data_IF_149830743409
#
_entry.id   IF_149830743409
#
_cell.length_a   1.000
_cell.length_b   1.000
_cell.length_c   1.000
_cell.angle_alpha   90.00
_cell.angle_beta   90.00
_cell.angle_gamma   90.00
#
_symmetry.space_group_name_H-M   'P 1'
#
loop_
_entity.id
_entity.type
_entity.pdbx_description
1 polymer ?
#
# COMPACT_ATOMS: atom_id res chain seq x y z
N UNK A 1 -9.26 -28.59 51.68
CA UNK A 1 -9.97 -27.63 50.71
C UNK A 1 -8.26 -27.03 49.43
N UNK A 2 -8.67 -27.78 48.19
CA UNK A 2 -7.59 -27.61 47.69
C UNK A 2 -8.31 -26.55 46.62
N UNK A 3 -7.49 -25.32 46.52
CA UNK A 3 -7.71 -24.69 45.60
C UNK A 3 -7.08 -25.03 44.33
N UNK A 4 -7.64 -25.09 43.36
CA UNK A 4 -7.44 -25.34 42.13
C UNK A 4 -7.22 -24.24 41.11
N UNK A 5 -5.97 -23.38 41.16
CA UNK A 5 -5.87 -22.37 40.38
C UNK A 5 -5.82 -22.42 38.82
N UNK A 6 -6.67 -22.39 38.36
CA UNK A 6 -6.51 -22.42 36.89
C UNK A 6 -5.82 -21.22 36.53
N UNK A 7 -4.51 -22.09 35.64
CA UNK A 7 -3.54 -21.05 35.03
C UNK A 7 -4.17 -20.40 33.67
N UNK A 8 -4.57 -19.62 33.47
CA UNK A 8 -4.94 -18.94 32.18
C UNK A 8 -3.49 -18.83 31.56
N UNK A 9 -3.42 -19.57 30.13
CA UNK A 9 -2.46 -20.17 29.57
C UNK A 9 -2.02 -18.64 28.82
N UNK A 10 -1.13 -18.00 29.13
CA UNK A 10 -0.45 -16.57 28.25
C UNK A 10 0.11 -17.06 27.03
N UNK A 11 -0.56 -16.78 25.96
CA UNK A 11 -0.36 -16.48 24.43
C UNK A 11 1.41 -16.88 24.46
N UNK A 12 2.16 -18.26 23.76
CA UNK A 12 3.68 -17.76 23.64
C UNK A 12 3.97 -16.41 22.71
N UNK A 13 4.73 -15.84 22.88
CA UNK A 13 5.54 -15.22 21.72
C UNK A 13 5.97 -15.18 20.59
N UNK A 14 6.19 -16.56 20.40
CA UNK A 14 6.04 -17.19 19.47
C UNK A 14 4.52 -17.29 18.32
N UNK A 15 3.71 -17.17 19.33
CA UNK A 15 1.93 -17.56 18.39
C UNK A 15 1.68 -16.16 17.99
N UNK A 16 2.02 -14.78 19.14
CA UNK A 16 1.96 -13.47 18.60
C UNK A 16 2.78 -13.34 17.67
N UNK A 17 4.02 -13.48 17.51
CA UNK A 17 4.63 -12.84 16.33
C UNK A 17 4.15 -13.55 15.06
N UNK A 18 3.61 -14.73 14.89
CA UNK A 18 2.80 -15.87 14.08
C UNK A 18 1.65 -15.28 13.59
N UNK A 19 0.91 -14.78 14.38
CA UNK A 19 -0.42 -13.83 14.24
C UNK A 19 -0.09 -12.80 13.68
N UNK A 20 0.89 -11.90 14.08
CA UNK A 20 1.26 -10.75 13.37
C UNK A 20 1.84 -10.69 11.96
N UNK A 21 2.71 -11.81 11.82
CA UNK A 21 3.33 -11.42 10.12
C UNK A 21 2.02 -11.93 9.42
N UNK A 22 1.14 -13.38 9.93
CA UNK A 22 0.01 -13.58 8.94
C UNK A 22 -1.19 -12.36 8.85
N UNK A 23 -1.16 -11.51 9.70
CA UNK A 23 -1.71 -10.12 9.59
C UNK A 23 -0.92 -9.43 8.60
N UNK A 24 0.00 -8.82 8.57
CA UNK A 24 0.96 -8.20 7.12
C UNK A 24 1.09 -8.68 6.30
N UNK A 25 0.87 -9.88 6.56
CA UNK A 25 1.00 -10.48 4.56
C UNK A 25 -0.63 -10.71 4.18
N UNK A 26 -1.80 -10.81 5.31
CA UNK A 26 -3.06 -10.12 4.63
C UNK A 26 -3.54 -8.64 3.78
N UNK A 27 -2.42 -7.85 4.67
CA UNK A 27 -2.77 -6.80 4.18
C UNK A 27 -1.48 -5.69 2.89
N UNK A 28 -0.68 -6.47 2.79
CA UNK A 28 0.15 -6.22 1.59
C UNK A 28 -0.16 -6.76 0.12
N UNK A 29 -0.19 -6.56 -0.46
CA UNK A 29 -0.14 -7.04 -2.08
C UNK A 29 1.13 -6.35 -3.23
N UNK A 30 1.84 -7.07 -3.14
CA UNK A 30 3.19 -6.70 -4.65
C UNK A 30 2.35 -6.66 -5.70
N UNK A 31 2.64 -6.32 -6.58
CA UNK A 31 2.44 -6.43 -8.28
C UNK A 31 3.36 -6.47 -9.05
N UNK A 32 3.23 -7.63 -9.78
CA UNK A 32 4.13 -8.17 -10.69
C UNK A 32 3.32 -8.08 -11.92
N UNK A 33 4.45 -7.84 -12.66
CA UNK A 33 3.89 -7.73 -13.99
C UNK A 33 3.54 -9.41 -14.96
N UNK A 34 4.21 -10.14 -14.04
CA UNK A 34 3.99 -11.55 -14.62
C UNK A 34 2.65 -11.96 -13.95
N UNK A 35 2.69 -12.40 -12.34
CA UNK A 35 2.12 -13.17 -11.80
C UNK A 35 0.75 -12.07 -11.44
N UNK A 36 1.05 -10.79 -11.74
CA UNK A 36 -0.29 -9.85 -10.73
C UNK A 36 0.26 -9.41 -9.86
N UNK A 37 -1.25 -9.51 -8.56
CA UNK A 37 -0.80 -8.89 -7.29
C UNK A 37 -0.25 -10.56 -6.46
N UNK A 38 0.38 -10.23 -5.82
CA UNK A 38 1.00 -11.41 -5.17
C UNK A 38 1.21 -11.55 -3.69
N UNK A 39 1.16 -12.29 -2.70
CA UNK A 39 1.23 -12.25 -1.32
C UNK A 39 2.92 -11.93 -1.00
N UNK A 40 2.94 -11.31 -0.02
CA UNK A 40 4.19 -11.16 0.54
C UNK A 40 5.44 -12.76 0.52
N UNK A 41 4.30 -13.39 0.85
CA UNK A 41 4.93 -15.16 1.11
C UNK A 41 5.26 -16.04 -0.35
N UNK A 42 4.85 -15.66 -1.18
CA UNK A 42 4.23 -15.98 -2.57
C UNK A 42 5.52 -16.42 -3.43
N UNK A 43 6.39 -17.56 -3.30
CA UNK A 43 7.45 -17.57 -4.13
C UNK A 43 7.28 -17.39 -5.72
N UNK A 44 8.08 -16.31 -5.79
CA UNK A 44 8.00 -16.27 -7.20
C UNK A 44 9.38 -16.63 -8.14
N UNK A 45 9.60 -17.14 -9.29
CA UNK A 45 10.30 -16.91 -10.25
C UNK A 45 11.26 -15.59 -10.66
N UNK A 46 12.01 -15.40 -10.82
CA UNK A 46 12.73 -14.31 -11.28
C UNK A 46 12.82 -14.08 -12.56
N UNK A 47 12.48 -13.05 -13.07
CA UNK A 47 11.58 -12.24 -14.41
C UNK A 47 11.77 -11.01 -14.78
N UNK A 48 12.34 -10.87 -16.01
CA UNK A 48 12.26 -9.14 -16.63
C UNK A 48 11.07 -9.27 -17.53
N UNK A 49 9.68 -8.80 -16.55
CA UNK A 49 8.72 -8.54 -17.48
C UNK A 49 8.26 -6.64 -16.82
N UNK A 50 7.83 -6.20 -17.84
CA UNK A 50 7.17 -4.68 -17.09
C UNK A 50 5.52 -4.69 -17.46
N UNK A 51 5.18 -3.68 -16.33
CA UNK A 51 4.02 -3.63 -17.06
C UNK A 51 3.71 -2.55 -18.12
N UNK A 52 4.56 -2.29 -18.57
CA UNK A 52 4.47 -1.04 -20.06
C UNK A 52 4.77 -1.96 -21.24
N UNK A 53 5.46 -2.92 -21.16
CA UNK A 53 5.37 -3.89 -22.14
C UNK A 53 4.21 -4.36 -23.24
N UNK A 54 4.43 -4.50 -24.52
CA UNK A 54 3.23 -4.46 -25.26
C UNK A 54 3.63 -5.72 -26.08
N UNK A 55 2.57 -6.85 -25.72
CA UNK A 55 2.24 -8.28 -26.34
C UNK A 55 0.96 -8.21 -27.63
N UNK A 56 2.14 -8.52 -28.71
CA UNK A 56 1.26 -8.80 -30.06
C UNK A 56 -0.42 -8.73 -29.67
N UNK A 57 -1.10 -8.18 -30.59
CA UNK A 57 -2.89 -8.62 -30.23
C UNK A 57 -3.09 -8.56 -29.32
N UNK A 58 -2.36 -7.81 -28.12
CA UNK A 58 -3.20 -7.95 -26.26
C UNK A 58 -2.77 -7.01 -26.07
N UNK A 59 -2.05 -6.08 -26.42
CA UNK A 59 -2.20 -4.42 -26.19
C UNK A 59 -0.80 -4.75 -24.79
N UNK A 60 -0.92 -3.47 -23.93
CA UNK A 60 0.17 -3.45 -22.35
C UNK A 60 -0.21 -4.58 -21.58
N UNK A 61 0.62 -5.31 -20.72
CA UNK A 61 0.43 -5.90 -19.77
C UNK A 61 -0.11 -5.55 -18.55
N UNK A 62 0.23 -4.25 -18.22
CA UNK A 62 -0.45 -3.57 -17.46
C UNK A 62 -2.22 -3.33 -17.94
N UNK A 63 -2.45 -3.33 -19.27
CA UNK A 63 -3.82 -3.07 -19.64
C UNK A 63 -4.54 -4.78 -19.71
N UNK A 64 -3.95 -5.90 -19.75
CA UNK A 64 -4.48 -7.06 -19.40
C UNK A 64 -4.84 -7.23 -18.07
N UNK A 65 -3.85 -7.16 -17.12
CA UNK A 65 -4.40 -6.73 -15.76
C UNK A 65 -5.39 -6.11 -15.30
N UNK A 66 -5.57 -4.94 -15.98
CA UNK A 66 -6.85 -3.73 -15.38
C UNK A 66 -7.76 -4.76 -16.13
N UNK A 67 -7.90 -5.19 -17.26
CA UNK A 67 -9.00 -6.17 -17.44
C UNK A 67 -9.13 -7.61 -16.77
N UNK A 68 -8.54 -7.87 -15.92
CA UNK A 68 -8.31 -9.34 -15.15
C UNK A 68 -8.88 -8.78 -13.72
N UNK A 69 -8.17 -7.67 -13.32
CA UNK A 69 -8.25 -7.45 -12.11
C UNK A 69 -9.80 -6.66 -11.30
N UNK A 70 -10.10 -6.36 -12.10
CA UNK A 70 -11.32 -5.27 -12.28
C UNK A 70 -12.46 -5.33 -11.37
N UNK A 71 -12.77 -6.94 -11.23
CA UNK A 71 -14.07 -7.01 -10.74
C UNK A 71 -13.41 -7.78 -9.45
N UNK A 72 -11.96 -8.90 -9.23
CA UNK A 72 -11.89 -9.64 -8.49
C UNK A 72 -11.36 -7.73 -7.06
N UNK A 73 -10.41 -7.49 -7.52
CA UNK A 73 -9.73 -6.50 -6.38
C UNK A 73 -10.74 -4.94 -6.39
N UNK A 74 -11.62 -4.98 -6.74
CA UNK A 74 -13.12 -4.20 -6.14
C UNK A 74 -13.63 -5.09 -5.28
N UNK A 75 -14.27 -6.23 -5.52
CA UNK A 75 -15.23 -7.28 -4.21
C UNK A 75 -14.03 -6.70 -3.08
N UNK A 76 -12.19 -7.14 -3.15
CA UNK A 76 -11.61 -7.07 -2.12
C UNK A 76 -10.95 -5.85 -1.43
N UNK A 77 -11.04 -5.46 -1.99
CA UNK A 77 -10.90 -3.59 -1.39
C UNK A 77 -11.92 -3.09 -1.19
N UNK A 78 -13.52 -3.50 -0.98
CA UNK A 78 -14.50 -2.38 -0.72
C UNK A 78 -14.02 -2.67 0.47
N UNK A 79 -14.89 -1.41 1.34
CA UNK A 79 -14.67 -0.87 2.75
C UNK A 79 -13.05 -0.76 3.33
N UNK A 80 -12.68 -0.60 2.27
CA UNK A 80 -11.20 -0.07 2.97
C UNK A 80 -10.22 1.06 2.54
N UNK A 81 -9.51 1.18 3.24
CA UNK A 81 -8.61 2.64 2.93
C UNK A 81 -7.28 1.57 2.42
N UNK A 82 -6.71 2.06 0.76
CA UNK A 82 -5.94 1.17 0.45
C UNK A 82 -4.59 2.42 0.36
N UNK A 83 -3.39 1.59 0.53
CA UNK A 83 -2.32 3.05 0.31
C UNK A 83 -1.14 2.28 -0.95
N UNK A 84 -1.81 2.94 -1.95
CA UNK A 84 -0.85 2.87 -3.27
C UNK A 84 0.51 3.42 -3.50
N UNK A 85 1.28 2.33 -3.25
CA UNK A 85 2.76 2.78 -3.20
C UNK A 85 3.43 2.23 -4.22
N UNK A 86 2.52 2.26 -5.61
CA UNK A 86 2.67 1.95 -6.72
C UNK A 86 3.45 2.57 -7.70
N UNK A 87 4.56 1.97 -8.94
CA UNK A 87 5.02 3.25 -9.58
C UNK A 87 3.49 3.45 -10.34
N UNK A 88 3.48 4.67 -11.30
CA UNK A 88 2.40 4.95 -12.09
C UNK A 88 2.05 3.43 -13.15
N UNK A 89 3.14 2.84 -13.78
CA UNK A 89 2.82 1.50 -14.37
C UNK A 89 2.70 0.55 -13.93
N UNK A 90 2.60 0.34 -12.65
CA UNK A 90 2.17 -0.70 -11.78
C UNK A 90 0.96 -0.19 -11.54
N UNK A 91 0.31 1.27 -10.81
CA UNK A 91 -0.91 1.61 -10.79
C UNK A 91 -1.52 1.45 -12.17
N UNK A 92 -1.37 1.57 -13.29
CA UNK A 92 -2.17 1.26 -14.85
C UNK A 92 -3.09 -0.13 -13.72
N UNK A 93 -2.65 -1.43 -13.37
CA UNK A 93 -2.55 -2.36 -13.50
C UNK A 93 -4.31 -2.86 -12.30
N UNK A 94 -4.29 -1.94 -11.64
CA UNK A 94 -5.60 -1.66 -11.25
C UNK A 94 -6.21 0.02 -10.77
N UNK A 95 -7.16 0.31 -10.74
CA UNK A 95 -7.61 1.48 -10.53
C UNK A 95 -9.04 0.87 -9.74
N UNK A 96 -9.58 1.78 -9.00
CA UNK A 96 -11.09 1.65 -8.10
C UNK A 96 -12.04 1.84 -9.21
N UNK A 97 -13.19 0.99 -9.43
CA UNK A 97 -14.43 1.75 -10.15
C UNK A 97 -15.10 3.24 -9.49
N UNK A 98 -15.44 3.85 -10.68
CA UNK A 98 -16.38 4.73 -10.22
C UNK A 98 -17.60 4.30 -9.47
N UNK A 99 -17.81 4.86 -8.15
CA UNK A 99 -19.34 4.51 -7.17
C UNK A 99 -18.48 3.27 -6.17
N UNK A 100 -16.82 2.66 -6.11
CA UNK A 100 -16.31 1.62 -5.57
C UNK A 100 -16.27 2.43 -3.94
N UNK A 101 -16.79 1.37 -2.89
CA UNK A 101 -16.48 1.30 -1.42
C UNK A 101 -15.39 1.62 -0.65
N UNK A 102 -14.35 1.63 -1.90
CA UNK A 102 -12.78 1.49 -1.75
C UNK A 102 -11.79 3.28 -1.57
N UNK A 103 -11.46 3.29 -0.65
CA UNK A 103 -10.67 4.84 -0.79
C UNK A 103 -9.52 4.14 -0.90
N UNK A 104 -8.86 4.44 -2.11
CA UNK A 104 -7.44 4.43 -2.66
C UNK A 104 -6.70 5.94 -2.31
N UNK A 105 -5.12 5.60 -1.95
CA UNK A 105 -4.30 6.93 -1.23
C UNK A 105 -3.28 6.57 -2.54
N UNK A 106 -2.91 7.44 -3.38
CA UNK A 106 -1.78 7.17 -4.41
C UNK A 106 -0.90 7.97 -3.82
N UNK A 107 0.53 7.65 -3.56
CA UNK A 107 1.28 7.73 -3.08
C UNK A 107 2.68 8.62 -3.85
N UNK A 108 2.76 9.91 -3.96
CA UNK A 108 3.45 10.87 -4.56
C UNK A 108 4.27 11.30 -3.76
N UNK A 109 5.75 11.58 -4.33
CA UNK A 109 7.11 12.41 -3.53
C UNK A 109 7.22 13.52 -4.33
N UNK A 110 7.94 14.39 -3.74
CA UNK A 110 7.81 15.53 -4.28
C UNK A 110 8.98 16.68 -3.73
N UNK A 111 9.88 17.25 -4.39
CA UNK A 111 10.95 18.26 -3.70
C UNK A 111 10.86 19.23 -3.97
N UNK A 112 10.81 20.56 -3.36
CA UNK A 112 10.87 21.44 -3.23
C UNK A 112 12.74 21.98 -3.57
N UNK A 113 12.41 22.91 -5.17
CA UNK A 113 14.14 23.40 -5.22
C UNK A 113 13.75 24.64 -4.31
N UNK A 114 14.80 25.00 -3.08
CA UNK A 114 14.99 25.66 -2.30
C UNK A 114 15.30 26.99 -2.98
N UNK A 115 15.18 27.05 -3.93
CA UNK A 115 16.41 28.60 -4.89
C UNK A 115 14.94 29.19 -5.15
N UNK A 116 13.96 28.09 -6.19
CA UNK A 116 12.99 28.80 -6.65
C UNK A 116 11.66 28.22 -6.42
N UNK A 117 11.44 28.01 -5.34
CA UNK A 117 10.21 27.34 -4.38
C UNK A 117 9.73 26.43 -5.26
N UNK A 118 10.17 25.95 -6.46
CA UNK A 118 9.32 24.80 -7.84
C UNK A 118 9.46 23.58 -7.29
N UNK A 119 8.11 22.92 -7.11
CA UNK A 119 8.05 21.92 -7.11
C UNK A 119 8.44 20.66 -8.68
N UNK A 120 9.48 19.95 -7.93
CA UNK A 120 9.49 18.58 -8.75
C UNK A 120 9.28 16.94 -8.96
N UNK A 121 8.38 16.26 -9.15
CA UNK A 121 8.60 15.12 -9.05
C UNK A 121 9.81 14.30 -9.39
N UNK A 122 10.06 13.50 -8.47
CA UNK A 122 11.49 13.30 -8.10
C UNK A 122 11.47 11.42 -8.04
N UNK A 123 11.62 10.96 -9.28
CA UNK A 123 11.85 9.01 -9.89
C UNK A 123 12.16 8.30 -8.74
N UNK A 124 13.46 9.00 -8.46
CA UNK A 124 14.48 7.76 -7.75
C UNK A 124 14.14 7.83 -6.52
N UNK A 125 14.14 8.87 -5.59
CA UNK A 125 13.72 9.37 -4.47
C UNK A 125 12.63 8.85 -3.79
N UNK A 126 11.44 8.65 -5.27
CA UNK A 126 10.22 7.92 -5.15
C UNK A 126 9.99 6.48 -4.16
N UNK A 127 11.25 6.05 -5.03
CA UNK A 127 10.84 4.76 -4.74
C UNK A 127 11.31 4.16 -3.12
N UNK A 128 12.26 5.21 -2.51
CA UNK A 128 13.30 4.71 -1.38
C UNK A 128 11.79 5.47 -0.15
N UNK A 129 11.36 6.57 -0.25
CA UNK A 129 10.29 7.05 0.31
C UNK A 129 9.28 6.01 0.42
N UNK A 130 8.77 5.57 -0.54
CA UNK A 130 7.62 4.41 -0.50
C UNK A 130 7.88 3.62 0.43
N UNK A 131 8.82 2.79 0.12
CA UNK A 131 9.78 1.61 1.03
C UNK A 131 9.24 2.04 2.70
N UNK A 132 9.81 3.27 2.65
CA UNK A 132 10.23 3.98 3.72
C UNK A 132 8.67 3.99 4.94
N UNK A 133 7.49 4.97 3.83
CA UNK A 133 6.54 4.69 4.37
C UNK A 133 6.03 3.38 4.51
N UNK A 134 5.75 2.24 3.50
CA UNK A 134 5.22 1.01 3.41
C UNK A 134 6.15 0.59 5.24
N UNK A 135 7.23 0.46 5.55
CA UNK A 135 7.81 -0.37 6.57
C UNK A 135 7.17 0.37 7.68
N UNK A 136 6.93 1.76 7.30
CA UNK A 136 6.37 2.68 8.73
C UNK A 136 4.90 2.32 9.17
N UNK A 137 3.91 2.43 8.25
CA UNK A 137 2.83 1.66 8.40
C UNK A 137 2.90 0.26 8.39
N UNK A 138 3.22 -0.66 8.53
CA UNK A 138 3.46 -2.45 8.98
C UNK A 138 3.71 -1.60 10.37
N UNK A 139 5.04 -1.16 10.38
CA UNK A 139 4.99 -1.29 12.29
C UNK A 139 4.44 -0.18 13.42
N UNK A 140 3.58 0.57 12.30
CA UNK A 140 2.38 0.95 13.13
C UNK A 140 1.23 0.20 13.20
N UNK A 141 0.69 -0.75 12.72
CA UNK A 141 -0.29 -1.53 12.68
C UNK A 141 0.22 -2.52 13.54
N UNK A 142 1.67 -3.45 13.23
CA UNK A 142 2.17 -4.19 14.09
C UNK A 142 2.16 -3.66 15.83
N UNK A 143 2.61 -2.68 16.27
CA UNK A 143 2.58 -1.60 17.09
C UNK A 143 0.98 -1.75 18.21
N UNK A 144 -0.74 -1.85 16.95
CA UNK A 144 -1.75 -1.17 17.67
C UNK A 144 -1.51 -0.14 17.45
N UNK A 145 -1.15 0.91 16.87
CA UNK A 145 -1.03 2.59 16.62
C UNK A 145 -1.74 3.10 15.02
N UNK A 146 -2.15 1.92 14.22
CA UNK A 146 -3.09 2.13 13.28
C UNK A 146 -3.71 0.68 12.95
N UNK A 147 -5.24 0.90 12.94
CA UNK A 147 -6.00 -0.19 12.97
C UNK A 147 -5.92 -1.07 11.77
N UNK A 148 -5.41 -2.08 11.49
CA UNK A 148 -5.65 -2.74 10.22
C UNK A 148 -7.06 -2.91 9.11
N UNK A 149 -7.79 -2.80 9.92
CA UNK A 149 -9.11 -3.05 8.51
C UNK A 149 -9.85 -1.33 8.67
N UNK A 150 -9.85 -0.64 9.50
CA UNK A 150 -10.42 0.68 9.46
C UNK A 150 -9.66 1.58 9.96
N UNK A 151 -8.30 1.30 8.96
CA UNK A 151 -7.49 2.76 9.28
C UNK A 151 -8.00 4.12 8.60
N UNK A 152 -7.95 5.08 9.88
CA UNK A 152 -7.92 6.53 9.17
C UNK A 152 -7.22 6.88 8.28
N UNK A 153 -7.56 7.52 7.15
CA UNK A 153 -6.72 8.36 6.85
C UNK A 153 -5.58 9.38 7.27
N UNK A 154 -6.62 9.95 8.07
CA UNK A 154 -5.36 10.90 9.40
C UNK A 154 -4.32 10.26 9.88
N UNK A 155 -4.75 9.10 10.56
CA UNK A 155 -3.50 8.19 11.09
C UNK A 155 -2.77 7.94 10.06
N UNK A 156 -3.15 7.38 9.11
CA UNK A 156 -1.83 7.47 7.79
C UNK A 156 -1.10 8.28 7.51
N UNK A 157 -1.95 9.47 7.63
CA UNK A 157 -1.36 10.60 7.17
C UNK A 157 -0.42 11.17 8.22
N UNK A 158 -0.73 10.98 9.41
CA UNK A 158 0.44 11.33 10.76
C UNK A 158 1.33 10.60 10.21
N UNK A 159 1.30 9.06 10.25
CA UNK A 159 2.63 8.24 9.99
C UNK A 159 3.64 8.55 9.03
N UNK A 160 3.03 9.09 7.59
CA UNK A 160 3.62 9.55 6.54
C UNK A 160 4.40 10.79 6.92
N UNK A 161 3.68 11.63 7.51
CA UNK A 161 4.36 13.49 8.02
C UNK A 161 5.38 12.75 9.41
N UNK A 162 5.65 12.04 9.70
CA UNK A 162 6.21 11.13 11.17
C UNK A 162 7.97 10.38 10.18
N UNK A 163 7.63 10.52 8.92
CA UNK A 163 8.91 9.83 8.35
C UNK A 163 10.08 11.10 7.96
N UNK A 164 11.34 10.55 8.32
CA UNK A 164 12.54 10.91 7.94
C UNK A 164 12.66 11.97 6.70
N UNK A 165 12.84 13.28 6.46
CA UNK A 165 13.24 13.68 5.66
C UNK A 165 11.49 14.40 4.71
N UNK A 166 10.68 13.95 5.42
CA UNK A 166 9.13 14.65 5.02
C UNK A 166 9.18 15.88 5.62
N UNK A 167 8.98 17.13 5.03
CA UNK A 167 8.48 18.30 5.43
C UNK A 167 7.05 18.58 5.34
N UNK A 168 6.50 17.93 4.49
CA UNK A 168 4.82 18.64 4.35
C UNK A 168 4.41 17.17 3.63
N UNK A 169 2.56 16.87 4.18
CA UNK A 169 2.34 15.95 3.19
C UNK A 169 0.77 16.60 3.00
N UNK A 170 0.78 16.79 2.00
CA UNK A 170 -0.63 17.33 0.86
C UNK A 170 -1.43 16.11 0.54
N UNK A 171 -2.93 16.10 0.93
CA UNK A 171 -3.99 15.38 0.89
C UNK A 171 -4.77 16.25 -0.67
N UNK A 172 -5.34 16.08 -1.76
CA UNK A 172 -6.50 16.24 -2.43
C UNK A 172 -7.44 15.81 -2.16
N UNK A 173 -8.32 17.04 -2.37
CA UNK A 173 -9.74 16.27 -2.16
C UNK A 173 -10.28 14.34 -3.31
N UNK A 174 -10.93 13.78 -2.73
CA UNK A 174 -11.08 12.34 -3.37
C UNK A 174 -12.01 12.78 -4.65
N UNK A 175 -11.29 12.08 -5.48
CA UNK A 175 -12.45 11.98 -6.97
C UNK A 175 -13.46 11.36 -6.99
N UNK A 176 -14.56 10.96 -7.87
CA UNK A 176 -15.62 10.28 -8.20
C UNK A 176 -15.57 8.57 -8.27
N UNK A 177 -13.77 8.46 -8.01
CA UNK A 177 -13.82 6.72 -7.62
C UNK A 177 -13.25 7.10 -6.47
N UNK A 178 -13.43 7.35 -5.96
CA UNK A 178 -12.38 7.10 -3.98
C UNK A 178 -11.12 7.25 -4.26
N UNK A 179 -10.81 8.18 -5.19
CA UNK A 179 -9.08 8.33 -5.22
C UNK A 179 -8.20 9.55 -5.05
N UNK A 180 -7.49 9.41 -3.77
CA UNK A 180 -7.32 11.35 -3.68
C UNK A 180 -5.14 10.99 -3.91
N UNK A 181 -4.79 11.39 -3.88
CA UNK A 181 -3.08 11.64 -3.75
C UNK A 181 -2.75 12.65 -3.27
N UNK A 182 -1.96 11.86 -2.32
CA UNK A 182 -1.26 11.97 -1.18
C UNK A 182 0.49 12.74 -1.47
N UNK A 183 0.79 13.72 -1.59
CA UNK A 183 2.28 14.18 -1.79
C UNK A 183 3.23 14.37 -0.38
N UNK A 184 3.99 13.48 -0.31
CA UNK A 184 5.01 13.52 0.41
C UNK A 184 6.31 14.71 -0.05
N UNK A 185 6.35 15.56 0.85
CA UNK A 185 7.16 16.90 0.54
C UNK A 185 8.07 16.22 0.93
N UNK A 186 9.58 16.68 0.17
CA UNK A 186 11.22 15.97 0.89
C UNK A 186 12.14 17.72 1.15
#
# INVERSE_FOLDING_TARGET
>A
PQGSGQGQGGQSQADQSQGLQRQLEELTLVFSALFGPVRLTDLITPHRLSGSVKLPGQGSVASIWSKALKELLTQQLSGHVVVDLRSAEYGAMYRPTRGSDCLLLNIGVAKVNPATGKRSVVSHWAKHTRGLLAGALLRAVAGGQLAASDGDVDEILQVAAGLEGVKEVEITPLDARGQAKVTLVL
#
